data_IF_273152740043
#
_entry.id   IF_273152740043
#
_cell.length_a   1.000
_cell.length_b   1.000
_cell.length_c   1.000
_cell.angle_alpha   90.00
_cell.angle_beta   90.00
_cell.angle_gamma   90.00
#
_symmetry.space_group_name_H-M   'P 1'
#
loop_
_entity.id
_entity.type
_entity.pdbx_description
1 polymer ?
#
# COMPACT_ATOMS: atom_id res chain seq x y z
N UNK A 1 33.53 -1.15 6.18
CA UNK A 1 32.98 -0.40 4.60
C UNK A 1 31.39 0.20 5.57
N UNK A 2 31.15 1.22 5.27
CA UNK A 2 29.68 1.98 5.18
C UNK A 2 28.75 1.36 3.91
N UNK A 3 27.42 0.77 4.42
CA UNK A 3 26.94 -0.23 3.69
C UNK A 3 25.66 0.78 2.79
N UNK A 4 25.99 0.70 1.38
CA UNK A 4 25.19 1.44 0.51
C UNK A 4 24.28 0.58 -0.05
N UNK A 5 22.72 1.03 -0.12
CA UNK A 5 21.78 0.16 -1.17
C UNK A 5 21.46 1.19 -1.86
N UNK A 6 21.22 0.63 -3.45
CA UNK A 6 20.59 1.06 -4.33
C UNK A 6 19.19 0.74 -4.81
N UNK A 7 18.17 1.82 -4.64
CA UNK A 7 17.16 1.87 -4.59
C UNK A 7 16.59 2.24 -6.06
N UNK A 8 15.29 1.37 -6.26
CA UNK A 8 14.73 1.53 -8.23
C UNK A 8 13.44 1.04 -7.49
N UNK A 9 12.79 2.50 -8.21
CA UNK A 9 11.04 2.73 -7.87
C UNK A 9 10.86 2.25 -9.24
N UNK A 10 9.09 2.60 -8.77
CA UNK A 10 8.32 1.69 -9.77
C UNK A 10 7.22 2.98 -10.16
N UNK A 11 6.79 2.81 -11.29
CA UNK A 11 6.11 3.73 -12.18
C UNK A 11 6.52 5.32 -12.24
N UNK A 12 7.63 5.99 -11.12
CA UNK A 12 7.94 6.81 -11.10
C UNK A 12 8.50 7.68 -12.56
N UNK A 13 9.25 6.40 -13.26
CA UNK A 13 9.84 7.01 -14.77
C UNK A 13 8.63 6.98 -15.56
N UNK A 14 7.54 7.20 -15.30
CA UNK A 14 6.87 7.06 -16.89
C UNK A 14 6.33 8.76 -16.63
N UNK A 15 6.57 9.88 -15.72
CA UNK A 15 5.99 11.12 -15.22
C UNK A 15 6.93 11.54 -15.74
N UNK A 16 6.48 13.14 -16.00
CA UNK A 16 7.43 14.31 -16.84
C UNK A 16 8.62 14.69 -15.60
N UNK A 17 9.10 15.12 -15.61
CA UNK A 17 10.57 15.48 -15.70
C UNK A 17 10.20 15.94 -13.97
N UNK A 18 9.57 17.51 -14.35
CA UNK A 18 9.15 17.59 -12.63
C UNK A 18 8.21 17.18 -11.54
N UNK A 19 7.13 16.53 -12.59
CA UNK A 19 6.74 15.75 -11.78
C UNK A 19 7.24 14.32 -10.95
N UNK A 20 8.16 13.88 -11.75
CA UNK A 20 9.15 12.44 -11.36
C UNK A 20 9.80 13.55 -9.90
N UNK A 21 10.67 14.03 -10.08
CA UNK A 21 11.66 14.86 -8.96
C UNK A 21 10.60 15.02 -7.83
N UNK A 22 9.44 15.73 -8.14
CA UNK A 22 8.54 15.61 -6.82
C UNK A 22 8.03 14.52 -6.36
N UNK A 23 7.79 13.56 -7.08
CA UNK A 23 7.71 12.35 -6.44
C UNK A 23 9.03 11.05 -6.10
N UNK A 24 9.74 11.84 -6.17
CA UNK A 24 11.25 10.84 -5.90
C UNK A 24 11.62 11.54 -4.40
N UNK A 25 10.99 12.92 -4.49
CA UNK A 25 11.27 13.40 -3.31
C UNK A 25 10.74 13.48 -2.19
N UNK A 26 9.31 12.96 -2.46
CA UNK A 26 8.34 12.40 -1.70
C UNK A 26 8.32 10.74 -1.10
N UNK A 27 8.56 10.16 -1.73
CA UNK A 27 9.46 8.45 -1.54
C UNK A 27 11.07 9.30 -0.74
N UNK A 28 11.62 9.66 -1.33
CA UNK A 28 13.01 10.09 -0.33
C UNK A 28 12.67 10.55 1.06
N UNK A 29 11.26 10.82 1.65
CA UNK A 29 10.82 11.40 3.19
C UNK A 29 10.13 10.44 3.35
N UNK A 30 9.33 9.47 2.64
CA UNK A 30 8.64 8.55 3.05
C UNK A 30 9.74 7.81 3.47
N UNK A 31 10.76 7.33 3.03
CA UNK A 31 11.89 6.48 3.20
C UNK A 31 12.68 6.69 5.05
N UNK A 32 13.05 8.06 4.76
CA UNK A 32 13.40 8.89 6.22
C UNK A 32 12.17 8.67 7.44
N UNK A 33 11.26 9.05 7.05
CA UNK A 33 10.40 8.72 8.28
C UNK A 33 10.16 7.18 8.49
N UNK A 34 10.54 6.59 8.15
CA UNK A 34 10.34 5.32 8.96
C UNK A 34 12.46 4.39 8.94
N UNK A 35 13.09 4.98 8.29
CA UNK A 35 14.56 4.89 8.48
C UNK A 35 15.49 5.86 8.65
N UNK A 36 15.01 7.11 10.23
CA UNK A 36 15.40 8.12 10.21
C UNK A 36 16.99 7.91 10.27
N UNK A 37 17.81 7.05 10.21
CA UNK A 37 19.32 7.03 11.03
C UNK A 37 19.92 6.69 9.14
N UNK A 38 18.87 6.86 8.05
CA UNK A 38 19.16 6.70 7.10
C UNK A 38 19.57 8.33 5.62
N UNK A 39 20.78 8.30 5.53
CA UNK A 39 20.87 9.27 4.44
C UNK A 39 20.60 8.63 3.14
N UNK A 40 19.92 9.62 2.08
CA UNK A 40 19.27 9.35 0.70
C UNK A 40 20.18 10.82 -0.01
N UNK A 41 20.67 10.01 -1.11
CA UNK A 41 21.12 10.50 -2.33
C UNK A 41 20.34 10.34 -3.38
N UNK A 42 20.17 11.00 -4.20
CA UNK A 42 19.58 10.96 -5.74
C UNK A 42 19.76 11.35 -6.57
N UNK A 43 20.32 10.28 -7.71
CA UNK A 43 21.16 10.52 -8.86
C UNK A 43 20.30 9.95 -10.30
N UNK A 44 20.07 10.63 -11.19
CA UNK A 44 20.03 10.25 -12.18
C UNK A 44 18.92 9.19 -12.39
N UNK A 45 17.78 8.93 -11.22
CA UNK A 45 16.53 7.94 -11.54
C UNK A 45 16.78 6.84 -10.71
N UNK A 46 17.30 7.09 -9.64
CA UNK A 46 18.25 6.16 -8.63
C UNK A 46 17.85 6.65 -7.25
N UNK A 47 17.46 6.07 -6.40
CA UNK A 47 18.02 6.44 -4.72
C UNK A 47 18.71 5.44 -4.14
N UNK A 48 20.34 6.34 -3.58
CA UNK A 48 21.33 5.63 -2.92
C UNK A 48 20.91 5.67 -1.20
N UNK A 49 20.61 4.79 -0.38
CA UNK A 49 20.68 5.33 0.95
C UNK A 49 22.03 4.53 1.53
N UNK A 50 22.45 4.91 2.55
CA UNK A 50 23.87 4.55 3.51
C UNK A 50 23.27 5.28 4.95
N UNK A 51 23.95 4.32 5.99
CA UNK A 51 23.60 4.76 7.30
C UNK A 51 22.93 3.41 7.80
N UNK A 52 21.93 4.04 8.86
CA UNK A 52 21.22 2.85 9.36
C UNK A 52 20.07 2.47 8.23
N UNK A 53 20.49 1.29 7.90
CA UNK A 53 19.18 0.98 6.84
C UNK A 53 18.51 -0.84 7.21
N UNK A 54 17.22 -0.94 7.70
CA UNK A 54 16.75 -2.06 7.88
C UNK A 54 15.96 -2.37 6.71
N UNK A 55 16.99 -3.45 5.85
CA UNK A 55 15.77 -4.21 4.70
C UNK A 55 14.11 -4.32 4.90
N UNK A 56 14.45 -5.31 6.01
CA UNK A 56 12.26 -5.48 5.99
C UNK A 56 12.25 -4.23 6.67
N UNK A 57 12.17 -3.38 6.94
CA UNK A 57 12.00 -1.83 7.05
C UNK A 57 11.43 -1.38 5.74
N UNK A 58 13.11 -1.16 4.98
CA UNK A 58 12.73 -0.77 3.76
C UNK A 58 11.80 -0.93 2.78
N UNK A 59 11.60 -2.55 2.88
CA UNK A 59 10.74 -3.42 2.02
C UNK A 59 9.12 -3.43 1.93
N UNK A 60 8.68 -2.65 2.89
CA UNK A 60 7.32 -1.97 3.27
C UNK A 60 7.14 -1.01 2.53
N UNK A 61 8.38 0.25 1.73
CA UNK A 61 7.89 1.27 1.51
C UNK A 61 7.31 1.69 0.02
N UNK A 62 6.14 2.00 -0.18
CA UNK A 62 5.51 2.16 -0.73
C UNK A 62 5.95 2.86 -1.94
N UNK A 63 6.27 2.84 -3.59
CA UNK A 63 7.15 3.46 -4.37
C UNK A 63 8.69 2.43 -5.10
N UNK A 64 8.70 1.95 -3.98
CA UNK A 64 9.99 1.20 -4.12
C UNK A 64 9.80 -0.28 -4.87
N UNK A 65 10.46 -0.46 -6.17
CA UNK A 65 10.13 -1.41 -6.68
C UNK A 65 11.07 -2.82 -6.13
N UNK A 66 12.25 -2.35 -6.51
CA UNK A 66 13.21 -3.57 -5.63
C UNK A 66 14.47 -2.71 -5.35
N UNK A 67 15.32 -3.08 -4.25
CA UNK A 67 16.63 -2.62 -3.84
C UNK A 67 17.64 -3.61 -3.74
N UNK A 68 18.74 -3.36 -3.13
CA UNK A 68 19.79 -3.97 -3.75
C UNK A 68 21.02 -3.54 -2.70
N UNK A 69 21.89 -4.40 -1.89
CA UNK A 69 23.29 -3.75 -0.91
C UNK A 69 24.16 -3.92 -2.10
N UNK A 70 25.22 -2.56 -2.23
CA UNK A 70 25.75 -2.51 -3.00
C UNK A 70 26.87 -2.01 -2.80
N UNK A 71 28.34 -2.96 -2.83
CA UNK A 71 29.75 -2.43 -3.05
C UNK A 71 29.64 -1.52 -4.52
N UNK A 72 29.68 0.21 -3.66
CA UNK A 72 30.21 1.16 -4.65
C UNK A 72 31.73 1.33 -4.29
N UNK A 73 32.33 1.19 -6.03
CA UNK A 73 33.71 1.48 -6.69
C UNK A 73 34.23 2.62 -7.65
N UNK A 74 34.62 3.16 -7.50
CA UNK A 74 35.18 4.08 -9.19
C UNK A 74 35.25 2.72 -10.07
N UNK A 75 34.91 3.25 -11.81
CA UNK A 75 34.73 2.17 -12.87
C UNK A 75 36.25 1.56 -12.58
N UNK A 76 37.15 2.30 -12.92
CA UNK A 76 38.63 1.95 -13.08
C UNK A 76 38.50 0.85 -11.97
N UNK A 77 38.59 0.65 -10.94
CA UNK A 77 38.61 -0.27 -9.78
C UNK A 77 37.65 -1.29 -9.84
N UNK A 78 36.53 -1.04 -10.35
CA UNK A 78 35.88 -2.16 -10.36
C UNK A 78 36.25 -3.83 -11.20
N UNK A 79 37.17 -3.73 -11.53
CA UNK A 79 37.73 -4.95 -12.58
C UNK A 79 38.73 -5.67 -11.28
N UNK A 80 38.98 -4.75 -10.25
CA UNK A 80 40.17 -5.48 -9.44
C UNK A 80 39.35 -5.82 -7.86
N UNK A 81 38.37 -5.05 -7.98
CA UNK A 81 37.63 -5.63 -6.64
C UNK A 81 36.57 -7.48 -7.06
N UNK A 82 36.48 -7.00 -8.18
CA UNK A 82 35.17 -8.36 -8.41
C UNK A 82 35.59 -9.77 -7.71
N UNK A 83 36.96 -10.02 -7.83
CA UNK A 83 37.49 -11.29 -7.38
C UNK A 83 37.13 -11.71 -5.54
N UNK A 84 37.73 -10.44 -5.33
CA UNK A 84 37.45 -10.54 -4.04
C UNK A 84 35.61 -10.47 -3.36
N UNK A 85 34.78 -9.66 -4.05
CA UNK A 85 33.29 -9.43 -3.98
C UNK A 85 33.34 -11.27 -4.49
N UNK A 86 33.19 -11.97 -5.00
CA UNK A 86 33.32 -13.09 -5.74
C UNK A 86 33.36 -14.19 -4.34
N UNK A 87 34.41 -13.97 -3.86
CA UNK A 87 34.91 -14.51 -2.66
C UNK A 87 34.10 -14.47 -1.11
N UNK A 88 34.30 -13.14 -0.75
CA UNK A 88 33.43 -12.78 0.14
C UNK A 88 31.87 -12.72 0.09
N UNK A 89 31.63 -12.77 -0.60
CA UNK A 89 29.83 -13.46 -1.21
C UNK A 89 29.74 -14.90 -1.51
N UNK A 90 30.54 -15.59 -1.43
CA UNK A 90 30.37 -16.86 -1.70
C UNK A 90 30.20 -17.53 -2.68
N UNK A 91 29.93 -16.71 -3.85
CA UNK A 91 29.70 -17.05 -5.55
C UNK A 91 30.60 -17.95 -6.16
N UNK A 92 32.49 -17.46 -5.79
CA UNK A 92 33.50 -18.19 -6.07
C UNK A 92 32.87 -20.00 -5.59
N UNK A 93 32.44 -20.47 -4.89
CA UNK A 93 31.89 -21.97 -4.48
C UNK A 93 30.78 -22.40 -5.18
N UNK A 94 29.50 -21.98 -6.16
CA UNK A 94 28.85 -22.11 -6.94
C UNK A 94 29.76 -23.21 -8.41
N UNK A 95 28.35 -23.49 -9.15
CA UNK A 95 29.08 -24.21 -10.55
C UNK A 95 28.81 -23.15 -11.51
N UNK A 96 27.89 -22.64 -11.67
CA UNK A 96 27.71 -21.50 -12.68
C UNK A 96 27.28 -20.19 -11.84
N UNK A 97 27.71 -19.58 -12.97
CA UNK A 97 27.24 -17.80 -12.76
C UNK A 97 27.36 -17.11 -14.05
N UNK A 98 26.20 -15.92 -14.20
CA UNK A 98 26.25 -14.78 -14.70
C UNK A 98 26.34 -13.42 -14.46
N UNK A 99 26.82 -12.81 -15.02
CA UNK A 99 26.75 -11.53 -15.35
C UNK A 99 25.91 -10.91 -15.75
N UNK A 100 25.77 -9.84 -14.83
CA UNK A 100 24.54 -8.65 -16.10
C UNK A 100 25.01 -7.21 -15.78
N UNK A 101 25.41 -6.35 -16.66
CA UNK A 101 26.12 -5.09 -16.57
C UNK A 101 24.66 -4.35 -16.88
N UNK A 102 24.40 -3.22 -16.55
CA UNK A 102 23.75 -1.94 -16.68
C UNK A 102 24.49 -0.81 -16.98
N UNK A 103 24.61 -0.09 -18.46
CA UNK A 103 25.57 1.04 -18.49
C UNK A 103 24.78 2.48 -18.47
N UNK A 104 24.62 3.19 -17.96
CA UNK A 104 24.01 5.21 -17.90
C UNK A 104 25.36 5.67 -17.91
N UNK A 105 25.23 6.72 -19.37
CA UNK A 105 26.68 7.70 -19.48
C UNK A 105 27.02 7.59 -21.17
N UNK A 106 27.99 8.33 -21.24
CA UNK A 106 28.92 7.84 -22.92
C UNK A 106 30.08 6.98 -22.08
N UNK A 107 30.48 5.74 -22.85
CA UNK A 107 31.60 5.20 -22.56
C UNK A 107 31.82 4.37 -24.28
N UNK A 108 33.01 4.44 -23.96
CA UNK A 108 34.01 3.55 -25.31
C UNK A 108 33.25 1.93 -25.60
N UNK A 109 32.42 1.49 -24.50
CA UNK A 109 32.31 -0.11 -24.77
C UNK A 109 30.66 -0.17 -24.30
N UNK A 110 30.39 -1.02 -24.98
CA UNK A 110 28.71 -1.96 -24.29
C UNK A 110 28.97 -2.30 -22.98
N UNK A 111 27.47 -2.48 -22.44
CA UNK A 111 27.31 -3.49 -21.20
C UNK A 111 27.47 -5.02 -21.42
N UNK A 112 27.59 -5.32 -22.81
CA UNK A 112 27.88 -7.12 -23.15
C UNK A 112 29.42 -6.73 -23.36
N UNK A 113 30.25 -5.99 -23.98
CA UNK A 113 31.77 -5.49 -23.61
C UNK A 113 32.03 -6.23 -22.76
N UNK A 114 31.84 -5.48 -21.47
CA UNK A 114 32.16 -5.66 -20.08
C UNK A 114 31.55 -6.68 -19.46
N UNK A 115 30.73 -7.48 -19.62
CA UNK A 115 29.89 -8.76 -19.24
C UNK A 115 31.02 -9.64 -19.58
N UNK A 116 31.61 -9.74 -21.27
CA UNK A 116 32.24 -10.55 -21.16
C UNK A 116 33.78 -10.40 -20.55
N UNK A 117 34.13 -8.89 -20.30
CA UNK A 117 35.32 -8.56 -19.96
C UNK A 117 35.96 -9.49 -18.50
N UNK A 118 34.10 -9.02 -17.62
CA UNK A 118 34.71 -9.40 -16.23
C UNK A 118 33.95 -11.10 -16.21
N UNK A 119 33.29 -11.62 -16.67
CA UNK A 119 33.02 -12.83 -17.46
C UNK A 119 34.08 -13.67 -17.33
N UNK A 120 35.24 -13.39 -17.95
CA UNK A 120 36.69 -14.05 -18.39
C UNK A 120 37.51 -13.30 -17.23
N UNK A 121 37.41 -12.76 -16.55
CA UNK A 121 38.14 -12.84 -15.27
C UNK A 121 38.06 -13.37 -14.50
N UNK A 122 36.55 -13.62 -14.10
CA UNK A 122 35.91 -14.32 -13.26
C UNK A 122 36.33 -15.97 -13.20
N UNK A 123 36.29 -15.88 -14.65
CA UNK A 123 36.44 -17.91 -15.26
C UNK A 123 38.13 -17.94 -15.23
N UNK A 124 38.84 -17.09 -15.27
CA UNK A 124 40.43 -17.45 -15.35
C UNK A 124 40.89 -18.11 -13.94
N UNK A 125 40.01 -16.52 -12.86
CA UNK A 125 40.42 -17.07 -11.44
C UNK A 125 39.63 -17.81 -10.75
N UNK A 126 38.45 -18.37 -11.44
CA UNK A 126 37.45 -19.90 -10.54
C UNK A 126 37.05 -20.82 -12.04
N UNK A 127 38.65 -21.44 -12.74
CA UNK A 127 37.85 -22.28 -13.46
C UNK A 127 37.21 -23.38 -13.09
N UNK A 128 37.02 -23.71 -12.36
CA UNK A 128 35.27 -24.62 -11.92
C UNK A 128 34.18 -23.90 -12.06
N UNK A 129 33.97 -22.72 -12.09
CA UNK A 129 32.99 -21.95 -12.30
C UNK A 129 32.64 -21.90 -13.91
N UNK A 130 31.37 -22.28 -14.13
CA UNK A 130 30.62 -21.93 -15.97
C UNK A 130 30.05 -20.82 -15.60
N UNK A 131 29.69 -20.57 -17.40
CA UNK A 131 28.89 -19.02 -17.06
C UNK A 131 27.67 -20.17 -17.58
N UNK A 132 26.40 -19.60 -17.59
CA UNK A 132 25.08 -20.12 -17.08
C UNK A 132 24.07 -19.16 -17.49
N UNK A 133 23.45 -17.97 -18.66
CA UNK A 133 23.15 -16.93 -18.88
C UNK A 133 21.76 -17.02 -18.50
N UNK A 134 21.26 -18.57 -18.61
CA UNK A 134 20.15 -18.77 -18.52
C UNK A 134 19.13 -19.48 -17.15
N UNK A 135 19.78 -19.78 -16.78
CA UNK A 135 19.97 -20.15 -14.69
C UNK A 135 20.79 -20.50 -14.35
N UNK A 136 21.34 -19.45 -13.55
CA UNK A 136 23.11 -19.33 -12.79
C UNK A 136 22.21 -20.20 -11.80
N UNK A 137 23.74 -20.72 -11.02
CA UNK A 137 23.32 -20.69 -9.28
C UNK A 137 23.49 -19.80 -8.79
N UNK A 138 24.68 -18.51 -9.46
CA UNK A 138 24.89 -17.65 -8.86
C UNK A 138 24.63 -16.15 -9.79
N UNK A 139 24.34 -14.87 -9.80
CA UNK A 139 24.09 -14.18 -10.10
C UNK A 139 24.82 -12.67 -9.76
N UNK A 140 26.00 -11.96 -10.59
CA UNK A 140 26.40 -11.00 -10.46
C UNK A 140 26.24 -9.64 -10.92
N UNK A 141 25.90 -8.51 -10.54
CA UNK A 141 24.50 -7.63 -11.59
C UNK A 141 26.24 -6.33 -11.28
N UNK A 142 25.84 -5.68 -11.98
CA UNK A 142 26.90 -4.10 -12.54
C UNK A 142 26.12 -3.26 -12.83
N UNK A 143 26.26 -2.38 -12.10
CA UNK A 143 25.46 -0.80 -12.52
C UNK A 143 27.07 0.07 -12.82
N UNK A 144 26.85 0.00 -14.01
CA UNK A 144 28.14 1.52 -14.60
C UNK A 144 27.49 2.47 -15.18
N UNK A 145 27.38 3.70 -13.99
CA UNK A 145 26.91 4.96 -14.19
C UNK A 145 28.16 6.22 -14.33
N UNK A 146 28.56 6.50 -15.45
CA UNK A 146 29.54 7.27 -15.79
C UNK A 146 30.69 6.41 -15.16
N UNK A 147 31.78 7.07 -14.43
CA UNK A 147 32.65 6.87 -13.97
C UNK A 147 32.70 6.17 -12.52
N UNK A 148 31.43 5.71 -12.00
CA UNK A 148 31.32 4.67 -11.02
C UNK A 148 30.24 3.28 -11.27
N UNK A 149 30.90 2.64 -10.59
CA UNK A 149 30.10 1.20 -11.00
C UNK A 149 29.97 0.65 -8.90
N UNK A 150 28.42 -0.17 -9.07
CA UNK A 150 28.07 -0.73 -8.06
C UNK A 150 27.55 -2.19 -8.58
N UNK A 151 28.61 -2.88 -7.77
CA UNK A 151 28.55 -4.55 -7.67
C UNK A 151 27.23 -4.93 -6.72
N UNK A 152 26.30 -5.84 -7.09
CA UNK A 152 25.38 -6.41 -6.04
C UNK A 152 25.27 -8.07 -6.72
N UNK A 153 24.76 -8.85 -5.41
CA UNK A 153 24.57 -10.14 -6.32
C UNK A 153 23.12 -10.76 -5.78
N UNK A 154 22.17 -9.89 -5.11
CA UNK A 154 20.87 -9.86 -4.31
C UNK A 154 19.79 -9.13 -4.78
N UNK A 155 18.98 -8.99 -5.26
CA UNK A 155 17.69 -7.81 -5.43
C UNK A 155 16.88 -8.72 -4.60
N UNK A 156 16.35 -7.51 -3.36
CA UNK A 156 15.24 -7.82 -2.86
C UNK A 156 14.26 -7.02 -3.85
N UNK A 157 12.69 -7.60 -4.01
CA UNK A 157 11.72 -6.87 -4.25
C UNK A 157 10.97 -5.94 -3.10
N UNK A 158 10.33 -4.68 -3.53
CA UNK A 158 10.00 -3.79 -2.44
C UNK A 158 8.43 -4.37 -2.96
N UNK A 159 7.53 -3.47 -2.16
CA UNK A 159 5.63 -3.46 -2.22
C UNK A 159 5.62 -3.06 -3.72
N UNK A 160 6.32 -2.33 -4.29
CA UNK A 160 5.97 -1.38 -5.87
C UNK A 160 4.86 -0.48 -5.41
N UNK A 161 3.95 -0.27 -6.23
CA UNK A 161 3.45 0.48 -6.37
C UNK A 161 3.60 2.47 -6.20
N UNK A 162 3.14 3.42 -6.02
CA UNK A 162 2.93 5.01 -6.21
C UNK A 162 3.74 5.54 -4.99
N UNK A 163 4.63 6.19 -4.39
CA UNK A 163 5.16 6.75 -2.95
C UNK A 163 3.86 7.76 -2.37
N UNK A 164 3.64 6.84 -1.13
CA UNK A 164 2.85 7.42 -0.27
C UNK A 164 2.51 8.83 -0.55
N UNK A 165 0.85 9.38 -0.47
CA UNK A 165 0.57 10.82 -0.80
C UNK A 165 1.31 11.53 -1.73
N UNK A 166 2.06 10.95 -2.76
CA UNK A 166 1.47 11.60 -4.36
C UNK A 166 0.37 11.96 -4.78
N UNK A 167 -0.96 11.06 -4.47
CA UNK A 167 -2.24 11.33 -5.05
C UNK A 167 -2.89 12.22 -4.28
N UNK A 168 -2.67 12.69 -2.86
CA UNK A 168 -3.50 13.00 -1.57
C UNK A 168 -4.12 12.07 -0.67
N UNK A 169 -5.07 12.51 -0.35
CA UNK A 169 -5.82 12.13 1.32
C UNK A 169 -6.87 11.49 0.76
N UNK A 170 -7.10 10.55 1.36
CA UNK A 170 -8.85 9.54 1.12
C UNK A 170 -9.09 9.73 2.85
N UNK A 171 -10.42 9.43 3.10
CA UNK A 171 -11.06 9.02 4.37
C UNK A 171 -11.38 7.19 4.08
N UNK A 172 -10.91 6.21 4.98
CA UNK A 172 -10.85 5.13 4.49
C UNK A 172 -12.24 4.78 5.79
N UNK A 173 -13.62 4.35 5.28
CA UNK A 173 -14.49 4.02 6.31
C UNK A 173 -13.80 2.48 6.84
N UNK A 174 -13.67 2.44 8.42
CA UNK A 174 -12.63 1.00 8.73
C UNK A 174 -13.70 0.52 10.00
N UNK A 175 -14.04 -0.56 9.57
CA UNK A 175 -15.22 -1.34 10.38
C UNK A 175 -14.26 -2.14 11.62
N UNK A 176 -13.70 -2.45 11.30
CA UNK A 176 -12.46 -3.50 11.89
C UNK A 176 -12.78 -5.01 11.23
N UNK A 177 -13.70 -5.32 10.48
CA UNK A 177 -13.47 -6.48 9.56
C UNK A 177 -12.63 -6.55 8.56
N UNK A 178 -12.42 -7.70 7.82
CA UNK A 178 -11.16 -7.90 6.89
C UNK A 178 -11.14 -7.04 5.74
N UNK A 179 -11.98 -6.78 5.00
CA UNK A 179 -12.27 -5.98 4.08
C UNK A 179 -11.26 -4.26 4.13
N UNK A 180 -11.94 -3.93 4.81
CA UNK A 180 -11.44 -2.36 4.49
C UNK A 180 -9.85 -2.06 5.38
N UNK A 181 -9.43 -2.58 5.90
CA UNK A 181 -7.78 -2.67 6.18
C UNK A 181 -7.42 -2.70 4.61
N UNK A 182 -8.06 -4.17 4.31
CA UNK A 182 -6.99 -4.63 2.87
C UNK A 182 -7.04 -3.20 1.61
N UNK A 183 -8.84 -2.47 1.56
CA UNK A 183 -9.32 -1.79 0.96
C UNK A 183 -8.50 -0.37 1.00
N UNK A 184 -7.73 0.06 2.29
CA UNK A 184 -7.17 1.03 2.66
C UNK A 184 -5.78 0.85 2.34
N UNK A 185 -4.94 -0.17 2.42
CA UNK A 185 -3.64 -0.52 2.34
C UNK A 185 -3.73 -0.37 0.68
N UNK A 186 -4.25 -0.97 -0.43
CA UNK A 186 -4.51 -1.14 -1.85
C UNK A 186 -4.75 0.20 -1.94
N UNK A 187 -4.93 1.34 -1.63
CA UNK A 187 -5.16 2.70 -1.94
C UNK A 187 -3.69 3.32 -1.74
N UNK A 188 -3.24 3.40 -0.20
CA UNK A 188 -1.93 3.41 -0.03
C UNK A 188 -0.28 3.46 -0.98
N UNK A 189 -0.57 1.45 -1.59
CA UNK A 189 -0.62 1.61 -2.98
C UNK A 189 -0.73 1.61 -3.60
N UNK A 190 -1.54 3.02 -4.30
CA UNK A 190 -1.81 3.67 -5.35
C UNK A 190 -1.35 5.22 -5.21
N UNK A 191 -0.47 5.63 -3.87
CA UNK A 191 0.25 6.64 -3.59
C UNK A 191 -0.82 7.63 -2.50
N UNK A 192 -2.18 7.01 -2.01
CA UNK A 192 -3.02 7.74 -0.95
C UNK A 192 -2.66 7.51 0.25
N UNK A 193 -2.71 8.71 1.29
CA UNK A 193 -2.72 8.32 2.42
C UNK A 193 -4.02 8.38 2.88
N UNK A 194 -4.10 7.86 3.81
CA UNK A 194 -5.19 7.16 5.00
C UNK A 194 -5.68 7.72 5.48
N UNK A 195 -7.19 8.40 6.59
CA UNK A 195 -7.54 8.91 7.46
C UNK A 195 -8.62 7.38 7.76
N UNK A 196 -7.66 6.85 8.50
CA UNK A 196 -9.22 5.60 8.77
C UNK A 196 -9.93 6.17 9.93
N UNK A 197 -11.63 6.38 9.13
CA UNK A 197 -12.44 6.94 10.18
C UNK A 197 -13.44 5.51 10.52
N UNK A 198 -13.31 5.52 11.60
CA UNK A 198 -14.76 4.40 12.30
C UNK A 198 -16.32 5.10 13.29
N UNK A 199 -17.06 5.07 12.69
CA UNK A 199 -18.50 5.26 12.82
C UNK A 199 -19.10 4.61 14.00
N UNK A 200 -18.72 4.76 15.23
CA UNK A 200 -19.29 4.08 16.40
C UNK A 200 -20.65 4.29 16.22
N UNK A 201 -21.20 3.30 16.08
CA UNK A 201 -23.18 2.90 16.52
C UNK A 201 -23.33 3.23 17.81
N UNK A 202 -23.35 3.77 18.17
CA UNK A 202 -23.87 3.45 20.37
C UNK A 202 -25.00 3.29 20.05
N UNK A 203 -25.19 1.97 21.31
CA UNK A 203 -25.82 1.37 21.41
C UNK A 203 -26.56 0.27 20.56
N UNK A 204 -25.36 -0.06 19.73
CA UNK A 204 -25.90 -0.78 18.64
C UNK A 204 -24.27 -1.70 18.64
N UNK A 205 -23.33 -1.08 18.72
CA UNK A 205 -21.69 -1.89 18.68
C UNK A 205 -21.18 -1.93 20.03
N UNK A 206 -20.45 -2.91 20.26
CA UNK A 206 -19.74 -2.23 22.05
C UNK A 206 -18.50 -2.10 21.59
N UNK A 207 -17.79 -1.59 22.69
CA UNK A 207 -16.31 -1.18 22.98
C UNK A 207 -14.93 -2.05 22.20
N UNK A 208 -15.74 -3.74 21.86
CA UNK A 208 -14.90 -4.76 21.58
C UNK A 208 -14.94 -4.18 19.82
N UNK A 209 -15.77 -3.96 19.59
CA UNK A 209 -15.62 -3.32 17.98
C UNK A 209 -14.71 -2.16 17.72
N UNK A 210 -14.40 -1.29 19.07
CA UNK A 210 -13.51 -0.22 18.21
C UNK A 210 -12.25 -0.79 18.70
N UNK A 211 -11.95 -1.24 19.82
CA UNK A 211 -10.41 -2.05 20.04
C UNK A 211 -10.59 -3.11 18.79
N UNK A 212 -11.20 -3.74 18.06
CA UNK A 212 -10.70 -4.28 16.91
C UNK A 212 -10.32 -3.58 16.07
N UNK A 213 -11.41 -2.57 15.57
CA UNK A 213 -10.76 -1.34 14.66
C UNK A 213 -9.27 -0.85 15.05
N UNK A 214 -9.15 0.05 15.88
CA UNK A 214 -7.53 0.41 16.48
C UNK A 214 -6.61 -0.90 16.88
N UNK A 215 -6.76 -2.06 16.40
CA UNK A 215 -5.77 -3.30 16.42
C UNK A 215 -5.69 -3.24 15.03
N UNK A 216 -6.14 -3.16 14.08
CA UNK A 216 -6.50 -3.13 12.61
C UNK A 216 -5.51 -2.44 12.25
N UNK A 217 -6.02 -0.87 12.66
CA UNK A 217 -5.48 0.61 12.30
C UNK A 217 -3.79 0.12 12.76
N UNK A 218 -3.29 -0.34 14.08
CA UNK A 218 -2.03 0.17 14.21
C UNK A 218 -1.41 -1.77 13.34
N UNK A 219 -1.79 -2.58 13.36
CA UNK A 219 -1.36 -3.17 12.33
C UNK A 219 -1.14 -2.78 10.54
N UNK A 220 -1.72 -1.72 10.44
CA UNK A 220 -1.50 -0.94 9.14
C UNK A 220 0.15 -0.01 9.53
N UNK A 221 0.06 0.38 10.64
CA UNK A 221 1.05 1.52 10.75
C UNK A 221 2.49 1.27 10.02
N UNK A 222 2.56 -0.05 9.95
CA UNK A 222 4.05 0.03 8.87
C UNK A 222 4.46 0.43 8.12
N UNK A 223 2.83 0.55 7.39
CA UNK A 223 3.15 1.30 5.83
C UNK A 223 2.81 2.71 5.97
N UNK A 224 1.92 3.48 6.44
CA UNK A 224 1.59 4.89 7.42
C UNK A 224 1.99 4.94 8.66
N UNK A 225 2.90 5.14 8.88
CA UNK A 225 3.43 5.38 10.73
C UNK A 225 2.49 6.13 11.23
N UNK A 226 2.35 7.29 11.12
CA UNK A 226 1.67 8.58 11.73
C UNK A 226 -0.44 8.11 11.54
N UNK A 227 -1.02 6.89 10.87
CA UNK A 227 -2.10 6.65 10.52
C UNK A 227 -2.40 6.60 12.31
N UNK A 228 -3.76 6.92 12.36
CA UNK A 228 -4.51 7.22 13.97
C UNK A 228 -5.80 7.28 13.57
N UNK A 229 -6.72 6.04 13.99
CA UNK A 229 -8.36 6.34 14.42
C UNK A 229 -8.82 7.09 14.86
N UNK A 230 -9.72 7.52 13.70
CA UNK A 230 -11.04 8.80 14.31
C UNK A 230 -11.61 8.36 14.49
N UNK A 231 -12.28 7.91 15.53
CA UNK A 231 -13.68 7.34 15.89
C UNK A 231 -14.79 8.50 15.89
N UNK A 232 -15.79 8.28 15.31
CA UNK A 232 -17.17 9.54 15.57
C UNK A 232 -18.21 8.56 16.43
N UNK A 233 -18.88 9.20 17.03
CA UNK A 233 -20.25 8.93 17.53
C UNK A 233 -21.36 9.18 16.64
N UNK A 234 -22.32 8.14 16.60
CA UNK A 234 -23.36 8.80 15.52
C UNK A 234 -24.86 8.32 16.16
N UNK A 235 -25.78 9.25 16.65
CA UNK A 235 -27.14 8.77 17.17
C UNK A 235 -27.71 8.69 16.71
N UNK A 236 -27.71 9.37 14.96
CA UNK A 236 -28.87 8.96 14.07
C UNK A 236 -29.43 7.55 13.55
N UNK A 237 -28.32 6.48 13.90
CA UNK A 237 -28.94 5.18 13.30
C UNK A 237 -29.67 4.74 14.42
N UNK A 238 -29.14 5.11 15.62
CA UNK A 238 -30.15 4.04 16.64
C UNK A 238 -31.30 4.82 16.26
N UNK A 239 -31.68 5.71 16.00
CA UNK A 239 -33.25 6.49 16.05
C UNK A 239 -33.93 5.96 14.61
N UNK A 240 -33.12 5.86 13.47
CA UNK A 240 -33.52 5.30 12.26
C UNK A 240 -33.35 3.98 12.29
N UNK A 241 -32.88 3.27 12.88
CA UNK A 241 -33.11 1.70 13.28
C UNK A 241 -34.84 1.69 13.67
N UNK A 242 -34.93 2.20 14.98
CA UNK A 242 -35.76 2.06 15.55
C UNK A 242 -37.42 2.19 14.69
N UNK A 243 -37.06 3.78 13.87
CA UNK A 243 -38.11 4.11 13.23
C UNK A 243 -38.50 3.15 12.30
N UNK A 244 -37.89 2.51 11.19
CA UNK A 244 -37.45 1.89 9.88
C UNK A 244 -38.35 0.09 10.92
N UNK A 245 -37.92 -0.12 12.13
CA UNK A 245 -38.36 -1.55 13.01
C UNK A 245 -40.20 -1.34 12.42
N UNK A 246 -40.53 -0.19 13.34
CA UNK A 246 -41.84 0.35 13.56
C UNK A 246 -43.17 0.50 12.96
N UNK A 247 -42.20 0.50 11.62
CA UNK A 247 -43.08 0.81 10.39
C UNK A 247 -42.96 -0.70 9.54
N UNK A 248 -42.10 -1.75 9.57
CA UNK A 248 -42.12 -2.72 8.91
C UNK A 248 -41.32 -2.35 7.53
N UNK A 249 -40.02 -1.28 7.76
CA UNK A 249 -39.32 -1.38 6.86
C UNK A 249 -37.33 -1.50 7.35
N UNK A 250 -37.34 -2.14 8.39
CA UNK A 250 -36.16 -3.00 8.27
C UNK A 250 -35.80 -3.32 7.74
N UNK A 251 -35.92 -4.10 6.85
CA UNK A 251 -34.98 -4.36 5.28
C UNK A 251 -33.87 -3.16 5.08
N UNK A 252 -34.31 -2.27 4.94
CA UNK A 252 -33.48 -0.88 4.24
C UNK A 252 -32.56 -0.44 5.61
N UNK A 253 -32.87 -0.79 6.83
CA UNK A 253 -31.68 -0.67 7.87
C UNK A 253 -30.01 -0.59 6.83
N UNK A 254 -29.63 -1.53 6.43
CA UNK A 254 -28.22 -1.06 5.98
C UNK A 254 -28.10 -0.23 5.34
N UNK A 255 -29.04 0.55 4.17
CA UNK A 255 -28.90 1.07 3.62
C UNK A 255 -28.85 2.23 3.97
N UNK A 256 -29.79 2.58 4.49
CA UNK A 256 -29.41 3.58 5.43
C UNK A 256 -28.33 3.88 6.22
N UNK A 257 -27.93 2.70 6.97
CA UNK A 257 -26.72 3.10 7.43
C UNK A 257 -25.92 3.12 6.63
N UNK A 258 -25.31 2.73 5.46
CA UNK A 258 -24.29 3.22 5.03
C UNK A 258 -24.50 4.61 4.59
N UNK A 259 -25.52 5.03 3.84
CA UNK A 259 -25.76 6.08 2.98
C UNK A 259 -25.26 7.84 4.34
N UNK A 260 -25.90 7.14 6.01
CA UNK A 260 -25.06 8.06 6.60
C UNK A 260 -23.81 7.87 7.13
N UNK A 261 -23.33 6.79 6.93
CA UNK A 261 -21.59 6.81 6.99
C UNK A 261 -20.40 7.43 6.02
N UNK A 262 -21.71 7.16 4.88
CA UNK A 262 -20.96 7.90 3.63
C UNK A 262 -20.85 9.94 3.79
N UNK A 263 -21.76 10.20 4.26
CA UNK A 263 -22.64 11.58 4.45
C UNK A 263 -21.10 11.72 5.65
N UNK A 264 -20.87 11.22 6.70
CA UNK A 264 -20.26 11.19 7.94
C UNK A 264 -18.96 11.83 6.86
N UNK A 265 -18.33 10.44 6.01
CA UNK A 265 -17.00 10.09 5.83
C UNK A 265 -16.94 12.11 5.05
N UNK A 266 -17.74 11.73 4.36
CA UNK A 266 -17.50 13.21 3.18
C UNK A 266 -17.75 14.25 4.03
N UNK A 267 -18.32 14.78 4.90
CA UNK A 267 -18.20 15.89 5.75
C UNK A 267 -16.50 16.08 6.32
N UNK A 268 -16.25 14.97 7.03
CA UNK A 268 -14.96 14.83 7.37
C UNK A 268 -13.69 14.74 6.17
N UNK A 269 -13.85 14.47 5.37
CA UNK A 269 -13.08 14.47 4.34
C UNK A 269 -12.91 16.38 3.55
N UNK A 270 -13.96 16.85 3.43
CA UNK A 270 -14.07 18.19 3.44
C UNK A 270 -13.48 18.93 4.44
N UNK A 271 -13.73 18.57 6.03
CA UNK A 271 -12.96 19.09 6.94
C UNK A 271 -11.30 18.83 7.09
N UNK A 272 -10.93 17.25 6.40
CA UNK A 272 -9.83 17.25 6.10
C UNK A 272 -9.00 17.84 5.14
N UNK A 273 -9.58 18.24 3.97
CA UNK A 273 -9.21 18.40 2.47
C UNK A 273 -8.37 16.73 1.38
N UNK A 274 -9.42 15.90 2.12
CA UNK A 274 -9.40 14.57 1.56
C UNK A 274 -10.35 14.71 0.40
N UNK A 275 -10.09 13.93 -0.41
CA UNK A 275 -10.34 13.64 -1.51
C UNK A 275 -11.80 12.59 -2.44
N UNK A 276 -11.97 11.85 -1.39
CA UNK A 276 -12.80 10.93 -1.50
C UNK A 276 -12.81 10.00 -0.28
N UNK A 277 -13.61 9.39 -0.39
CA UNK A 277 -13.91 8.05 0.20
C UNK A 277 -13.39 6.44 -0.14
N UNK A 278 -12.50 5.34 0.85
CA UNK A 278 -12.50 4.29 0.34
C UNK A 278 -13.10 3.41 1.42
N UNK A 279 -13.94 2.41 0.74
CA UNK A 279 -14.65 1.26 1.52
C UNK A 279 -14.21 -0.12 0.96
N UNK A 280 -14.34 -0.57 2.01
CA UNK A 280 -13.70 -2.48 1.39
C UNK A 280 -15.24 -3.16 1.25
N UNK A 281 -16.36 -2.45 0.40
CA UNK A 281 -17.29 -3.22 -0.63
C UNK A 281 -16.99 -3.76 -1.73
N UNK A 282 -17.45 -5.22 -1.53
CA UNK A 282 -17.16 -6.30 -2.74
C UNK A 282 -18.56 -6.73 -3.46
N UNK A 283 -18.52 -6.46 -4.85
CA UNK A 283 -20.02 -6.82 -5.75
C UNK A 283 -20.15 -8.46 -5.11
N UNK A 284 -21.81 -8.52 -4.85
CA UNK A 284 -22.42 -9.50 -4.65
C UNK A 284 -22.09 -10.40 -3.15
N UNK A 285 -21.15 -9.51 -2.31
CA UNK A 285 -20.54 -10.62 -1.28
C UNK A 285 -21.86 -10.33 -0.27
N UNK A 286 -22.45 -9.33 0.45
CA UNK A 286 -23.72 -9.10 0.02
C UNK A 286 -25.05 -8.28 0.33
N UNK A 287 -25.91 -8.02 0.64
CA UNK A 287 -27.53 -8.25 0.38
C UNK A 287 -27.08 -6.51 0.13
N UNK A 288 -26.79 -5.30 0.58
CA UNK A 288 -26.47 -4.41 1.03
C UNK A 288 -25.51 -3.86 -0.91
N UNK A 289 -24.72 -4.77 -0.95
CA UNK A 289 -23.47 -4.50 -2.09
C UNK A 289 -23.75 -4.86 -3.80
N UNK A 290 -24.93 -5.38 -3.84
CA UNK A 290 -25.81 -5.52 -5.28
C UNK A 290 -25.83 -3.83 -6.30
N UNK A 291 -25.39 -4.26 -7.21
CA UNK A 291 -25.18 -2.71 -8.29
C UNK A 291 -26.69 -2.13 -7.97
N UNK A 292 -27.48 -2.58 -7.53
CA UNK A 292 -28.83 -1.69 -7.53
C UNK A 292 -28.31 -0.54 -6.49
N UNK A 293 -28.04 -1.14 -5.05
CA UNK A 293 -27.98 -0.35 -4.26
C UNK A 293 -26.57 0.11 -3.91
N UNK A 294 -25.68 -0.32 -4.68
CA UNK A 294 -24.22 0.75 -4.62
C UNK A 294 -24.85 1.55 -5.27
N UNK A 295 -25.76 1.74 -6.71
CA UNK A 295 -26.55 2.86 -6.91
C UNK A 295 -26.89 3.93 -5.72
N UNK A 296 -27.62 3.46 -4.80
CA UNK A 296 -28.66 4.15 -3.78
C UNK A 296 -27.52 4.52 -3.01
N UNK A 297 -26.58 3.75 -2.78
CA UNK A 297 -25.34 4.18 -1.71
C UNK A 297 -24.24 5.52 -2.34
N UNK A 298 -23.88 5.64 -3.73
CA UNK A 298 -22.84 6.71 -4.43
C UNK A 298 -23.80 7.74 -4.45
N UNK A 299 -25.03 7.94 -4.42
CA UNK A 299 -25.86 8.80 -4.13
C UNK A 299 -26.26 9.69 -2.86
N UNK A 300 -26.08 9.45 -2.19
CA UNK A 300 -25.12 9.88 -0.64
C UNK A 300 -24.25 10.60 -0.65
N UNK A 301 -23.02 10.12 -1.39
CA UNK A 301 -21.61 11.48 -1.46
C UNK A 301 -21.82 12.29 -2.98
N UNK A 302 -20.87 13.07 -2.51
CA UNK A 302 -21.15 14.34 -3.90
C UNK A 302 -19.34 14.12 -4.13
N UNK A 303 -18.29 12.98 -3.65
CA UNK A 303 -17.25 13.15 -3.49
C UNK A 303 -17.20 11.28 -4.14
N UNK A 304 -15.89 11.49 -4.78
CA UNK A 304 -15.94 9.89 -4.95
C UNK A 304 -15.74 8.62 -3.77
N UNK A 305 -16.37 7.42 -4.38
CA UNK A 305 -16.08 6.76 -3.46
C UNK A 305 -15.46 5.24 -4.25
N UNK A 306 -14.01 5.42 -3.74
CA UNK A 306 -13.34 4.24 -4.31
C UNK A 306 -13.60 3.01 -3.51
N UNK A 307 -13.86 1.50 -4.29
CA UNK A 307 -13.76 0.32 -4.20
C UNK A 307 -13.06 -0.46 -4.70
N UNK A 308 -11.77 -0.67 -4.00
CA UNK A 308 -10.27 -1.76 -4.36
C UNK A 308 -11.23 -3.04 -4.46
N UNK A 309 -11.65 -3.17 -3.64
CA UNK A 309 -12.51 -4.86 -3.84
C UNK A 309 -13.67 -4.74 -4.56
N UNK A 310 -14.08 -4.44 -5.24
CA UNK A 310 -15.37 -4.62 -5.77
C UNK A 310 -15.36 -5.39 -7.07
N UNK A 311 -14.00 -6.20 -7.65
CA UNK A 311 -14.19 -7.25 -8.50
C UNK A 311 -13.64 -8.54 -7.30
N UNK A 312 -13.41 -8.24 -6.33
CA UNK A 312 -12.58 -9.22 -5.25
C UNK A 312 -13.27 -10.52 -5.04
N UNK A 313 -13.17 -12.04 -4.94
CA UNK A 313 -13.73 -12.86 -4.17
C UNK A 313 -13.32 -12.50 -2.73
N UNK A 314 -13.96 -13.63 -1.56
CA UNK A 314 -13.39 -13.52 -0.57
C UNK A 314 -11.90 -14.08 0.30
N UNK A 315 -11.97 -15.06 -0.58
CA UNK A 315 -10.14 -15.61 -0.67
C UNK A 315 -9.52 -14.66 -0.99
N UNK A 316 -9.51 -14.32 -2.41
CA UNK A 316 -8.56 -12.44 -2.87
C UNK A 316 -8.47 -11.97 -1.87
N UNK A 317 -9.44 -11.38 -0.76
CA UNK A 317 -9.28 -10.47 0.10
C UNK A 317 -8.60 -10.79 1.28
N UNK A 318 -8.83 -12.02 1.78
CA UNK A 318 -8.22 -13.15 2.93
C UNK A 318 -6.69 -13.32 2.63
N UNK A 319 -6.15 -13.96 1.57
CA UNK A 319 -4.98 -13.92 0.94
C UNK A 319 -3.82 -12.09 1.93
N UNK A 320 -5.05 -11.35 0.86
CA UNK A 320 -4.10 -9.73 0.71
C UNK A 320 -4.05 -9.82 2.62
N UNK A 321 -5.43 -9.69 3.20
CA UNK A 321 -5.11 -9.76 4.66
C UNK A 321 -3.84 -10.52 5.55
N UNK A 322 -3.65 -11.73 5.34
CA UNK A 322 -2.67 -12.34 5.93
C UNK A 322 -1.72 -11.29 5.70
N UNK A 323 -1.10 -11.18 4.21
CA UNK A 323 0.81 -10.70 3.96
C UNK A 323 0.29 -9.39 4.52
N UNK A 324 -0.41 -8.78 4.57
CA UNK A 324 -0.05 -7.26 5.41
C UNK A 324 -0.64 -7.29 6.67
N UNK A 325 -0.98 -8.11 7.54
CA UNK A 325 -0.71 -8.52 8.95
C UNK A 325 -2.11 -7.81 9.34
N UNK A 326 -3.33 -7.81 8.60
CA UNK A 326 -4.26 -7.03 9.47
C UNK A 326 -5.40 -8.68 9.29
N UNK A 327 -5.31 -9.70 8.95
CA UNK A 327 -6.14 -10.84 9.36
C UNK A 327 -6.30 -11.35 10.92
N UNK A 328 -4.96 -12.01 11.49
CA UNK A 328 -5.32 -11.43 13.11
C UNK A 328 -6.34 -11.04 14.03
N UNK A 329 -5.99 -9.45 13.85
CA UNK A 329 -6.58 -8.43 14.96
C UNK A 329 -8.42 -8.08 13.82
N UNK A 330 -8.48 -8.47 12.52
CA UNK A 330 -9.64 -8.42 12.15
C UNK A 330 -10.45 -9.94 12.21
N UNK A 331 -10.10 -10.53 12.84
CA UNK A 331 -10.72 -11.80 12.64
C UNK A 331 -10.88 -12.24 14.59
N UNK A 332 -10.39 -10.89 14.93
CA UNK A 332 -10.75 -10.97 17.03
C UNK A 332 -12.34 -11.13 17.36
N UNK A 333 -12.72 -11.66 18.14
CA UNK A 333 -13.67 -11.49 18.78
C UNK A 333 -14.62 -10.57 18.92
N UNK A 334 -15.11 -10.09 18.28
CA UNK A 334 -16.44 -8.79 18.65
C UNK A 334 -18.02 -8.81 18.56
N UNK A 335 -18.85 -8.40 18.86
CA UNK A 335 -19.82 -8.24 18.78
C UNK A 335 -20.72 -8.04 18.04
N UNK A 336 -21.80 -9.13 17.28
CA UNK A 336 -21.98 -8.49 15.87
C UNK A 336 -23.09 -7.35 15.85
N UNK A 337 -23.29 -7.20 14.70
CA UNK A 337 -24.41 -6.10 14.66
C UNK A 337 -25.78 -6.32 14.58
N UNK A 338 -26.33 -5.28 16.06
CA UNK A 338 -27.84 -6.25 16.06
C UNK A 338 -29.16 -5.54 15.33
N UNK A 339 -28.02 -4.71 14.49
CA UNK A 339 -29.03 -3.61 13.55
C UNK A 339 -29.57 -4.39 12.40
N UNK A 340 -28.91 -5.90 11.49
CA UNK A 340 -28.58 -6.51 10.67
C UNK A 340 -30.12 -6.81 10.17
N UNK A 341 -31.24 -6.83 9.42
CA UNK A 341 -32.61 -7.33 9.62
C UNK A 341 -32.38 -8.76 8.80
N UNK A 342 -33.20 -9.64 8.89
CA UNK A 342 -33.52 -10.79 8.74
C UNK A 342 -33.37 -11.24 7.05
N UNK A 343 -34.04 -10.17 6.41
CA UNK A 343 -34.23 -10.02 4.59
C UNK A 343 -33.97 -8.85 4.43
N UNK A 344 -32.55 -8.70 4.21
CA UNK A 344 -31.86 -6.81 4.30
C UNK A 344 -31.91 -7.35 2.38
N UNK A 345 -32.81 -5.51 1.97
CA UNK A 345 -33.03 -5.83 0.50
C UNK A 345 -31.92 -5.29 -0.19
N UNK A 346 -31.90 -6.18 -1.15
CA UNK A 346 -30.78 -6.39 -2.51
C UNK A 346 -31.20 -5.51 -3.89
N UNK A 347 -32.16 -5.01 -3.67
CA UNK A 347 -32.55 -3.86 -4.63
C UNK A 347 -33.16 -2.41 -4.03
N UNK A 348 -32.92 -2.08 -3.46
CA UNK A 348 -33.26 -0.27 -3.09
C UNK A 348 -33.67 0.43 -4.27
N UNK A 349 -34.65 1.18 -3.59
CA UNK A 349 -35.63 2.18 -4.67
C UNK A 349 -34.86 3.36 -4.08
N UNK A 350 -34.16 4.16 -4.72
CA UNK A 350 -33.66 5.40 -4.17
C UNK A 350 -34.88 6.58 -3.67
N UNK A 351 -35.31 7.02 -4.46
CA UNK A 351 -36.39 7.68 -4.47
C UNK A 351 -37.39 7.14 -2.82
N UNK A 352 -37.55 5.87 -2.77
CA UNK A 352 -37.65 5.50 -1.28
C UNK A 352 -37.12 5.54 -0.28
N UNK A 353 -35.95 5.52 -0.60
CA UNK A 353 -34.77 5.86 0.43
C UNK A 353 -34.52 7.15 0.90
N UNK A 354 -34.91 8.12 -0.13
CA UNK A 354 -34.49 9.26 0.24
C UNK A 354 -35.69 10.06 0.92
N UNK A 355 -36.94 9.41 0.45
CA UNK A 355 -38.25 9.88 1.22
C UNK A 355 -38.17 9.34 2.94
N UNK A 356 -37.36 8.07 3.45
CA UNK A 356 -37.51 7.38 4.72
C UNK A 356 -36.10 8.66 5.48
N UNK A 357 -35.72 9.17 4.58
CA UNK A 357 -34.17 9.82 5.06
C UNK A 357 -34.83 10.73 5.20
N UNK A 358 -36.22 11.97 4.95
CA UNK A 358 -36.55 12.99 4.90
C UNK A 358 -38.05 12.83 5.75
N UNK A 359 -37.86 12.26 6.65
CA UNK A 359 -38.99 11.51 7.63
C UNK A 359 -38.06 11.47 9.11
N UNK A 360 -36.84 10.94 8.64
CA UNK A 360 -35.92 10.77 10.14
C UNK A 360 -35.08 12.02 9.89
N UNK A 361 -35.59 13.24 9.55
CA UNK A 361 -34.70 14.20 9.67
C UNK A 361 -34.98 15.14 10.65
N UNK A 362 -34.01 15.33 11.90
CA UNK A 362 -33.62 16.23 12.56
C UNK A 362 -32.19 15.51 13.34
N UNK A 363 -31.27 15.21 12.49
CA UNK A 363 -29.54 14.76 13.29
C UNK A 363 -28.99 15.33 12.17
N UNK A 364 -28.44 16.78 12.12
CA UNK A 364 -27.24 16.96 11.55
C UNK A 364 -25.96 15.92 11.20
N UNK A 365 -25.23 15.95 10.66
CA UNK A 365 -23.61 15.17 11.05
C UNK A 365 -22.76 15.52 12.02
N UNK A 366 -22.72 14.73 12.66
CA UNK A 366 -21.97 15.44 13.85
C UNK A 366 -20.90 16.12 14.03
N UNK A 367 -20.59 17.52 14.23
CA UNK A 367 -19.47 18.28 14.38
C UNK A 367 -18.25 17.75 14.36
N UNK A 368 -17.06 18.11 13.82
CA UNK A 368 -15.44 17.61 14.14
C UNK A 368 -15.17 18.46 14.75
N UNK A 369 -15.40 17.85 16.38
CA UNK A 369 -14.29 18.64 17.71
C UNK A 369 -14.15 17.58 18.11
#
# INVERSE_FOLDING_TARGET
>A
MTREWLVRYSEIFLKSDPVRRKWEQILIRNIRDVLPGCRARHERGRIWLTGDVDPRTLQRVFGIASFSEVEHVPLRSLGGILLDYCRDRGIDKGKTFAIRVKRIGNHPFSSHDKAIEYGNLIRTAFPHLKVNLANPEREIFIEIRNEEGYVYDFVIQGLGGLPLGVEGTLVALMSGGIDSPVAAWMMMRRGCRIIPLYVALDDILDESNLERAERVVDALRIFQPDLLLVPLKDTYLSRAHNDLLSRGLEKYTCIVCKRRMYRIAEAYAHHAGAKGIVTGESLGQVASQTLDNLLVLDAASSIPVYRPLIGFDKEDTIRIAREIGTFIPSTMRASACSAVPSKPSTNADLMKIEAIEKGLADSPVPPFF
#
